data_IF_570739169331
#
_entry.id   IF_570739169331
#
_cell.length_a   1.000
_cell.length_b   1.000
_cell.length_c   1.000
_cell.angle_alpha   90.00
_cell.angle_beta   90.00
_cell.angle_gamma   90.00
#
_symmetry.space_group_name_H-M   'P 1'
#
loop_
_entity.id
_entity.type
_entity.pdbx_description
1 polymer ?
#
# COMPACT_ATOMS: atom_id res chain seq x y z
N UNK A 1 32.67 3.24 7.11
CA UNK A 1 31.66 4.11 7.15
C UNK A 1 30.67 3.05 8.05
N UNK A 2 29.51 3.73 8.85
CA UNK A 2 28.80 2.19 9.43
C UNK A 2 27.51 2.44 8.88
N UNK A 3 28.05 0.79 8.65
CA UNK A 3 26.29 0.59 7.91
C UNK A 3 24.91 1.19 8.93
N UNK A 4 24.19 1.87 8.07
CA UNK A 4 22.87 2.36 8.60
C UNK A 4 22.72 1.24 9.08
N UNK A 5 22.16 1.08 10.33
CA UNK A 5 21.40 -0.15 10.83
C UNK A 5 20.00 -0.12 10.31
N UNK A 6 19.43 -1.54 9.99
CA UNK A 6 18.50 -1.92 9.24
C UNK A 6 17.74 -2.87 10.19
N UNK A 7 16.46 -3.42 10.10
CA UNK A 7 15.89 -4.31 10.79
C UNK A 7 16.27 -5.97 10.15
N UNK A 8 17.72 -6.62 10.06
CA UNK A 8 18.14 -6.98 9.27
C UNK A 8 18.34 -6.73 7.70
N UNK A 9 19.35 -7.63 7.13
CA UNK A 9 20.54 -7.59 6.15
C UNK A 9 19.68 -7.02 4.73
N UNK A 10 17.48 -7.17 4.90
CA UNK A 10 16.87 -6.93 3.84
C UNK A 10 15.54 -6.08 4.32
N UNK A 11 15.68 -5.97 5.77
CA UNK A 11 14.61 -5.15 6.41
C UNK A 11 15.13 -3.50 6.09
N UNK A 12 13.52 -2.87 6.72
CA UNK A 12 13.71 -1.46 6.14
C UNK A 12 14.92 -0.75 7.40
N UNK A 13 15.63 0.53 6.97
CA UNK A 13 16.35 1.17 7.68
C UNK A 13 15.70 1.43 9.28
N UNK A 14 16.43 2.05 10.35
CA UNK A 14 16.24 1.73 10.94
C UNK A 14 16.46 3.48 11.86
N UNK A 15 17.19 4.36 10.96
CA UNK A 15 17.17 5.62 10.37
C UNK A 15 17.02 6.18 9.05
N UNK A 16 16.64 6.88 8.90
CA UNK A 16 16.60 7.70 7.60
C UNK A 16 16.10 8.97 7.49
N UNK A 17 16.05 10.08 6.61
CA UNK A 17 15.72 11.11 6.63
C UNK A 17 13.99 10.99 6.27
N UNK A 18 13.46 12.23 6.58
CA UNK A 18 12.11 12.28 6.32
C UNK A 18 11.30 12.37 5.05
N UNK A 19 11.93 13.74 4.52
CA UNK A 19 12.31 13.82 2.93
C UNK A 19 12.08 12.54 2.20
N UNK A 20 13.04 11.01 2.37
CA UNK A 20 12.95 10.18 2.37
C UNK A 20 12.04 9.17 2.26
N UNK A 21 10.78 9.44 2.57
CA UNK A 21 10.08 8.72 2.97
C UNK A 21 8.81 9.07 1.93
N UNK A 22 8.07 8.13 1.49
CA UNK A 22 7.06 8.17 0.91
C UNK A 22 6.55 6.98 0.88
N UNK A 23 5.20 6.59 1.02
CA UNK A 23 3.89 6.17 1.21
C UNK A 23 2.87 5.76 -0.13
N UNK A 24 3.09 5.03 -1.10
CA UNK A 24 1.63 5.43 -2.46
C UNK A 24 0.73 4.45 -1.95
N UNK A 25 -0.44 4.58 -1.94
CA UNK A 25 -1.02 3.22 -2.38
C UNK A 25 -2.41 3.43 -3.68
N UNK A 26 -2.39 2.04 -4.25
CA UNK A 26 -3.02 2.06 -5.31
C UNK A 26 -4.01 1.16 -5.55
N UNK A 27 -5.30 1.55 -5.71
CA UNK A 27 -6.43 0.93 -6.03
C UNK A 27 -6.49 0.61 -7.48
N UNK A 28 -7.23 -0.83 -7.80
CA UNK A 28 -7.29 -1.14 -9.04
C UNK A 28 -8.39 -1.79 -8.98
N UNK A 29 -9.40 -1.19 -9.54
CA UNK A 29 -10.89 -1.89 -9.29
C UNK A 29 -11.15 -3.26 -9.74
N UNK A 30 -10.22 -4.19 -10.56
CA UNK A 30 -10.46 -5.08 -11.77
C UNK A 30 -11.10 -4.86 -13.16
N UNK A 31 -11.62 -5.79 -13.29
CA UNK A 31 -12.03 -5.85 -15.02
C UNK A 31 -14.06 -4.62 -14.75
N UNK A 32 -13.75 -4.20 -13.79
CA UNK A 32 -15.35 -3.12 -13.70
C UNK A 32 -15.28 -2.21 -14.97
N UNK A 33 -16.19 -2.17 -15.82
CA UNK A 33 -16.11 -1.21 -16.74
C UNK A 33 -16.31 0.42 -15.98
N UNK A 34 -15.83 1.28 -16.33
CA UNK A 34 -16.00 2.43 -16.06
C UNK A 34 -15.15 2.86 -14.75
N UNK A 35 -14.70 1.76 -13.94
CA UNK A 35 -14.40 1.95 -12.99
C UNK A 35 -12.77 2.75 -13.22
N UNK A 36 -12.16 3.67 -11.95
CA UNK A 36 -10.92 4.25 -12.26
C UNK A 36 -10.01 3.74 -11.30
N UNK A 37 -8.80 4.00 -11.87
CA UNK A 37 -7.88 3.40 -10.70
C UNK A 37 -7.52 5.04 -9.75
N UNK A 38 -7.56 4.82 -8.30
CA UNK A 38 -7.26 5.44 -7.62
C UNK A 38 -5.64 5.17 -6.71
N UNK A 39 -5.17 6.74 -6.93
CA UNK A 39 -3.53 6.28 -6.28
C UNK A 39 -3.67 7.61 -5.37
N UNK A 40 -2.90 7.38 -4.20
CA UNK A 40 -2.48 8.11 -3.08
C UNK A 40 -1.33 8.37 -3.21
N UNK A 41 -0.54 9.55 -2.89
CA UNK A 41 1.19 9.53 -3.02
C UNK A 41 1.17 10.50 -1.51
N UNK A 42 1.37 9.81 -0.70
CA UNK A 42 2.05 10.90 0.55
C UNK A 42 3.50 11.21 0.89
N UNK A 43 4.24 11.83 0.21
CA UNK A 43 5.73 12.15 0.60
C UNK A 43 5.94 13.05 1.72
N UNK A 44 7.27 13.04 2.26
CA UNK A 44 7.77 13.07 3.62
C UNK A 44 8.03 14.73 3.19
N UNK A 45 7.43 15.65 1.90
CA UNK A 45 7.48 17.06 2.11
C UNK A 45 6.52 17.67 2.59
N UNK A 46 5.32 16.86 2.93
CA UNK A 46 4.19 17.65 3.65
C UNK A 46 3.67 17.88 1.91
N UNK A 47 3.63 17.22 1.00
CA UNK A 47 2.96 17.78 0.24
C UNK A 47 1.97 16.13 -0.79
N UNK A 48 0.65 16.02 -0.63
CA UNK A 48 0.21 14.62 -1.13
C UNK A 48 -0.60 14.97 -2.39
N UNK A 49 -0.85 13.89 -3.33
CA UNK A 49 -1.36 14.02 -4.23
C UNK A 49 -2.75 12.52 -4.31
N UNK A 50 -3.73 13.06 -4.44
CA UNK A 50 -4.74 11.89 -5.10
C UNK A 50 -4.94 11.90 -6.36
N UNK A 51 -4.91 11.19 -7.00
CA UNK A 51 -5.33 10.75 -8.33
C UNK A 51 -6.76 10.12 -8.83
N UNK A 52 -7.75 10.42 -9.55
CA UNK A 52 -8.68 9.56 -9.59
C UNK A 52 -8.76 9.50 -10.96
N UNK A 53 -8.51 8.29 -11.81
CA UNK A 53 -8.84 8.23 -13.47
C UNK A 53 -7.27 9.41 -13.95
N UNK A 54 -7.91 10.59 -14.33
CA UNK A 54 -7.28 11.81 -14.62
C UNK A 54 -7.07 13.32 -13.61
N UNK A 55 -7.98 12.93 -13.43
CA UNK A 55 -7.89 14.12 -12.25
C UNK A 55 -6.76 13.62 -11.14
N UNK A 56 -6.01 14.59 -10.96
CA UNK A 56 -5.19 15.04 -9.85
C UNK A 56 -5.34 16.18 -9.18
N UNK A 57 -5.76 15.90 -7.54
CA UNK A 57 -5.78 16.81 -6.51
C UNK A 57 -4.50 17.17 -5.50
N UNK A 58 -4.21 17.63 -5.07
CA UNK A 58 -2.90 17.92 -4.43
C UNK A 58 -3.61 18.59 -2.77
N UNK A 59 -2.80 17.99 -1.94
CA UNK A 59 -3.31 18.75 -0.46
C UNK A 59 -2.55 18.94 0.07
N UNK A 60 -2.30 19.43 0.76
CA UNK A 60 -0.96 19.47 2.42
C UNK A 60 -1.90 18.90 3.33
N UNK A 61 -0.43 18.13 4.37
CA UNK A 61 -0.73 17.69 5.54
C UNK A 61 0.34 17.36 6.39
N UNK A 62 0.47 17.26 7.80
CA UNK A 62 0.92 17.47 8.72
C UNK A 62 1.90 15.92 8.98
N UNK A 63 3.07 16.44 9.32
CA UNK A 63 4.52 15.35 9.20
C UNK A 63 3.71 14.26 10.57
N UNK A 64 3.16 14.75 11.24
CA UNK A 64 2.40 14.19 12.11
C UNK A 64 1.61 12.65 11.79
N UNK A 65 0.52 13.11 10.73
CA UNK A 65 -0.11 12.38 10.06
C UNK A 65 0.92 11.02 9.09
N UNK A 66 1.74 12.07 8.68
CA UNK A 66 2.84 10.50 7.72
C UNK A 66 3.47 9.34 9.18
N UNK A 67 3.53 10.15 10.10
CA UNK A 67 4.20 9.65 11.58
C UNK A 67 3.71 8.63 11.74
N UNK A 68 2.25 8.85 12.01
CA UNK A 68 0.89 7.65 12.52
C UNK A 68 0.44 6.71 11.51
N UNK A 69 0.73 7.13 9.96
CA UNK A 69 0.63 6.02 8.72
C UNK A 69 1.50 4.91 8.99
N UNK A 70 2.64 6.00 9.12
CA UNK A 70 4.40 4.55 9.19
C UNK A 70 3.94 3.73 10.72
N UNK A 71 3.77 4.59 11.71
CA UNK A 71 3.33 3.80 12.93
C UNK A 71 2.51 2.73 12.80
N UNK A 72 1.42 2.59 11.99
CA UNK A 72 0.43 1.57 11.86
C UNK A 72 1.19 0.80 10.98
N UNK A 73 1.46 1.01 9.94
CA UNK A 73 2.58 -0.36 8.90
C UNK A 73 3.47 -0.86 9.88
N UNK A 74 3.99 0.15 10.50
CA UNK A 74 5.19 -0.68 11.50
C UNK A 74 4.86 -2.12 12.57
N UNK A 75 3.06 -1.39 12.86
CA UNK A 75 2.66 -2.32 14.30
C UNK A 75 1.99 -3.77 14.30
N UNK A 76 1.52 -3.44 12.19
CA UNK A 76 1.19 -4.63 11.70
C UNK A 76 2.11 -5.35 10.88
N UNK A 77 3.16 -5.14 11.18
CA UNK A 77 4.39 -6.08 10.12
C UNK A 77 4.56 -5.94 9.09
N UNK A 78 3.70 -4.89 8.40
CA UNK A 78 3.74 -4.51 6.99
C UNK A 78 5.01 -5.11 6.61
N UNK A 79 6.27 -4.99 6.81
CA UNK A 79 7.59 -4.94 6.45
C UNK A 79 8.08 -6.68 6.14
N UNK A 80 7.35 -7.33 7.18
CA UNK A 80 7.27 -8.73 7.30
C UNK A 80 6.22 -9.76 6.21
N UNK A 81 5.57 -8.62 5.61
CA UNK A 81 4.19 -9.62 4.15
C UNK A 81 4.80 -9.72 3.00
N UNK A 82 4.60 -11.25 2.32
CA UNK A 82 4.98 -11.48 1.38
C UNK A 82 4.45 -10.14 0.22
N UNK A 83 5.28 -9.67 -0.88
CA UNK A 83 4.81 -8.94 -1.36
C UNK A 83 3.85 -9.22 -2.63
N UNK A 84 3.41 -10.43 -2.85
CA UNK A 84 2.31 -10.49 -3.39
C UNK A 84 1.20 -11.48 -2.29
N UNK A 85 0.20 -10.70 -1.68
CA UNK A 85 -1.42 -11.52 -1.13
C UNK A 85 -2.46 -12.01 -1.97
N UNK A 86 -1.98 -11.64 -3.18
CA UNK A 86 -3.22 -11.85 -4.11
C UNK A 86 -2.99 -13.18 -4.89
N UNK A 87 -1.79 -14.13 -4.95
CA UNK A 87 -1.64 -15.52 -5.15
C UNK A 87 -2.86 -16.45 -4.23
N UNK A 88 -4.01 -17.15 -4.69
CA UNK A 88 -4.97 -18.39 -3.78
C UNK A 88 -4.07 -19.58 -4.30
N UNK A 89 -3.24 -20.25 -3.61
CA UNK A 89 -2.94 -21.64 -3.40
C UNK A 89 -4.38 -22.37 -3.39
N UNK A 90 -4.71 -23.71 -4.34
CA UNK A 90 -5.15 -24.42 -3.69
C UNK A 90 -4.96 -25.81 -3.89
N UNK A 91 -4.94 -27.11 -2.35
CA UNK A 91 -4.60 -28.16 -3.04
C UNK A 91 -5.47 -29.14 -3.58
N UNK A 92 -5.11 -30.33 -3.34
CA UNK A 92 -6.37 -31.21 -4.32
C UNK A 92 -5.52 -32.51 -4.47
N UNK A 93 -6.36 -33.30 -4.13
CA UNK A 93 -5.69 -34.76 -4.23
C UNK A 93 -5.86 -35.44 -5.95
N UNK A 94 -4.90 -35.42 -6.49
CA UNK A 94 -4.73 -36.08 -7.87
C UNK A 94 -5.50 -37.75 -7.46
N UNK A 95 -5.93 -38.43 -8.79
CA UNK A 95 -6.15 -39.72 -8.72
C UNK A 95 -5.33 -40.88 -8.47
N UNK A 96 -3.70 -40.21 -9.16
CA UNK A 96 -2.43 -41.13 -8.66
C UNK A 96 -1.85 -40.99 -7.13
N UNK A 97 -3.20 -40.83 -6.36
CA UNK A 97 -2.60 -40.78 -4.81
C UNK A 97 -1.85 -39.22 -4.49
N UNK A 98 -1.83 -39.03 -5.36
CA UNK A 98 -0.27 -37.84 -5.05
C UNK A 98 -1.37 -36.22 -4.82
N UNK A 99 -0.50 -35.30 -4.02
CA UNK A 99 -1.08 -33.95 -3.65
C UNK A 99 -0.31 -32.94 -4.71
N UNK A 100 -1.37 -32.35 -5.48
CA UNK A 100 -1.08 -31.19 -6.27
C UNK A 100 -1.49 -30.13 -5.73
N UNK A 101 -0.91 -28.45 -5.85
CA UNK A 101 -0.81 -27.48 -6.09
C UNK A 101 -1.18 -26.93 -7.33
N UNK A 102 -2.52 -26.25 -7.39
CA UNK A 102 -2.90 -24.80 -8.22
C UNK A 102 -2.70 -23.86 -7.86
N UNK A 103 -1.85 -23.18 -8.24
CA UNK A 103 -1.49 -21.66 -8.18
C UNK A 103 -3.02 -20.43 -9.22
N UNK A 104 -4.25 -20.14 -8.45
CA UNK A 104 -4.75 -19.35 -8.71
C UNK A 104 -4.41 -17.42 -9.06
N UNK A 105 -3.69 -17.35 -9.74
CA UNK A 105 -4.33 -15.42 -9.68
C UNK A 105 -5.31 -14.91 -10.02
N UNK A 106 -6.04 -14.21 -9.25
CA UNK A 106 -7.39 -14.02 -9.75
C UNK A 106 -7.47 -12.45 -9.67
N UNK A 107 -7.00 -12.69 -11.25
CA UNK A 107 -6.88 -11.36 -11.91
C UNK A 107 -7.60 -10.91 -12.20
N UNK A 108 -8.83 -11.11 -11.84
CA UNK A 108 -10.38 -10.56 -12.30
C UNK A 108 -10.73 -9.76 -10.67
N UNK A 109 -9.93 -9.77 -9.88
CA UNK A 109 -10.81 -9.25 -8.46
C UNK A 109 -10.17 -7.60 -8.86
N UNK A 110 -10.49 -6.71 -8.02
CA UNK A 110 -10.05 -5.42 -7.44
C UNK A 110 -9.01 -5.81 -6.28
N UNK A 111 -7.66 -5.10 -6.71
CA UNK A 111 -6.79 -4.98 -5.78
C UNK A 111 -5.80 -3.58 -5.43
N UNK A 112 -5.44 -3.71 -4.30
CA UNK A 112 -5.21 -2.58 -3.70
C UNK A 112 -3.32 -2.92 -3.70
N UNK A 113 -2.18 -2.12 -3.80
CA UNK A 113 -1.18 -2.42 -3.66
C UNK A 113 -0.77 -1.06 -2.51
N UNK A 114 0.09 -1.04 -1.99
CA UNK A 114 0.97 -0.15 -0.83
C UNK A 114 2.44 -0.01 -1.08
N UNK A 115 3.05 0.64 -1.51
CA UNK A 115 4.30 1.11 -1.37
C UNK A 115 4.94 1.68 -0.32
N UNK A 116 5.95 1.05 0.66
CA UNK A 116 6.79 2.38 1.25
C UNK A 116 7.74 2.37 1.18
N UNK A 117 8.48 3.45 0.57
CA UNK A 117 9.83 3.85 0.33
C UNK A 117 10.59 4.53 1.73
N UNK A 118 11.77 4.15 2.14
CA UNK A 118 12.24 5.25 2.98
C UNK A 118 13.68 5.01 2.69
N UNK A 119 13.85 6.26 1.99
CA UNK A 119 15.50 6.55 1.16
C UNK A 119 15.16 5.46 0.22
N UNK A 120 16.52 4.44 0.24
CA UNK A 120 16.67 3.65 -0.77
C UNK A 120 16.28 2.47 -0.81
N UNK A 121 15.22 2.39 0.31
CA UNK A 121 14.47 0.71 1.20
C UNK A 121 13.00 0.84 0.41
N UNK A 122 12.55 0.08 -0.72
CA UNK A 122 11.29 0.23 -1.11
C UNK A 122 10.69 -1.32 -0.78
N UNK A 123 9.20 -1.03 0.39
CA UNK A 123 8.59 -2.50 0.00
C UNK A 123 7.15 -2.13 -0.52
N UNK A 124 6.79 -3.20 -1.75
CA UNK A 124 5.36 -2.69 -2.30
C UNK A 124 4.51 -4.09 -1.28
N UNK A 125 3.35 -4.02 -1.09
CA UNK A 125 2.65 -5.49 -0.51
C UNK A 125 1.38 -4.92 -1.65
N UNK A 126 1.22 -5.99 -2.33
CA UNK A 126 -0.40 -6.21 -3.41
C UNK A 126 -1.49 -7.06 -2.58
N UNK A 127 -2.88 -6.82 -2.33
CA UNK A 127 -3.86 -7.85 -1.84
C UNK A 127 -4.61 -7.49 -2.62
N UNK A 128 -6.03 -8.72 -2.73
CA UNK A 128 -6.80 -8.39 -3.06
C UNK A 128 -8.09 -7.91 -1.90
N UNK A 129 -8.68 -6.95 -2.87
CA UNK A 129 -10.27 -5.97 -1.71
C UNK A 129 -10.71 -6.90 -1.01
N UNK A 130 -10.48 -6.71 0.55
CA UNK A 130 -11.32 -7.45 1.68
C UNK A 130 -10.75 -8.67 2.01
N UNK A 131 -8.70 -9.50 1.58
CA UNK A 131 -8.44 -10.28 1.93
C UNK A 131 -7.50 -9.67 2.87
N UNK A 132 -7.17 -8.68 3.19
CA UNK A 132 -6.48 -7.81 4.41
C UNK A 132 -6.74 -6.72 5.33
N UNK A 133 -8.05 -7.46 5.95
CA UNK A 133 -8.56 -6.07 6.86
C UNK A 133 -7.69 -4.97 7.62
N UNK A 134 -7.08 -5.13 8.00
CA UNK A 134 -5.73 -4.10 8.80
C UNK A 134 -5.33 -3.25 7.51
N UNK A 135 -5.64 -3.61 6.40
CA UNK A 135 -4.75 -2.82 5.39
C UNK A 135 -5.79 -1.93 4.66
N UNK A 136 -7.36 -2.48 4.48
CA UNK A 136 -8.62 -2.19 4.20
C UNK A 136 -9.09 -0.94 5.17
N UNK A 137 -8.39 -1.35 6.62
CA UNK A 137 -8.77 -0.18 7.70
C UNK A 137 -8.37 1.21 7.30
N UNK A 138 -6.55 0.75 6.88
CA UNK A 138 -5.60 1.87 6.76
C UNK A 138 -6.13 2.66 5.55
N UNK A 139 -6.29 1.98 4.58
CA UNK A 139 -6.33 2.48 3.34
C UNK A 139 -7.75 3.31 3.01
N UNK A 140 -8.86 2.62 3.99
CA UNK A 140 -10.50 3.35 4.26
C UNK A 140 -9.90 4.60 4.52
N UNK A 141 -9.54 4.56 5.87
CA UNK A 141 -8.58 5.82 6.63
C UNK A 141 -8.44 7.00 6.16
N UNK A 142 -7.54 6.42 5.61
CA UNK A 142 -6.22 7.59 4.03
C UNK A 142 -7.50 8.16 3.31
N UNK A 143 -8.21 7.27 2.43
CA UNK A 143 -9.23 8.05 1.76
C UNK A 143 -9.93 8.69 2.27
N UNK A 144 -10.72 8.23 3.38
CA UNK A 144 -11.52 9.62 4.22
C UNK A 144 -11.20 11.16 4.26
N UNK A 145 -9.47 10.81 4.92
CA UNK A 145 -9.01 12.03 5.05
C UNK A 145 -8.58 13.02 3.92
N UNK A 146 -8.02 11.96 3.02
CA UNK A 146 -7.96 12.61 1.89
C UNK A 146 -8.77 13.13 1.08
N UNK A 147 -10.17 12.92 1.28
CA UNK A 147 -11.47 13.60 0.36
C UNK A 147 -11.61 14.69 1.36
N UNK A 148 -11.74 14.65 2.79
CA UNK A 148 -11.91 15.57 3.24
C UNK A 148 -10.60 16.89 2.94
N UNK A 149 -9.49 16.79 3.12
CA UNK A 149 -8.73 17.62 2.53
C UNK A 149 -8.72 18.44 1.37
N UNK A 150 -9.17 17.15 0.62
CA UNK A 150 -9.08 17.62 -1.25
C UNK A 150 -10.69 18.20 -1.41
N UNK A 151 -11.32 18.31 -0.65
CA UNK A 151 -12.62 19.47 -0.15
C UNK A 151 -12.27 20.52 0.32
N UNK A 152 -11.38 20.58 1.06
CA UNK A 152 -11.13 21.91 2.10
C UNK A 152 -10.00 22.43 1.13
N UNK A 153 -9.43 21.94 0.57
CA UNK A 153 -8.64 22.52 -0.87
C UNK A 153 -9.36 22.94 -2.07
N UNK A 154 -10.50 22.47 -2.18
CA UNK A 154 -10.96 23.06 -3.75
C UNK A 154 -12.29 23.94 -3.62
N UNK A 155 -12.29 24.26 -1.78
CA UNK A 155 -13.11 25.35 -1.12
C UNK A 155 -12.66 27.11 -1.19
N UNK A 156 -11.05 26.98 -1.41
CA UNK A 156 -10.47 28.38 -1.24
C UNK A 156 -10.26 28.74 -2.54
#
# INVERSE_FOLDING_TARGET
MAADASQGPEGPPLHYPFDGVRVTVRQSPGPVRGAQVRQWVLPGTGHATLTRGERVTSFDYAAADLIDVLNTLYRMRFFDLPTDLVARYSVYLKDDGTVGTSHMRLLDRASTEVCVRLADYEKCVRYADGDHAALDALVRQLDAEADQRAAGAAAK
#
